data_IF_209271704506
#
_entry.id   IF_209271704506
#
_cell.length_a   1.000
_cell.length_b   1.000
_cell.length_c   1.000
_cell.angle_alpha   90.00
_cell.angle_beta   90.00
_cell.angle_gamma   90.00
#
_symmetry.space_group_name_H-M   'P 1'
#
loop_
_entity.id
_entity.type
_entity.pdbx_description
1 polymer ?
#
# COMPACT_ATOMS: atom_id res chain seq x y z
N UNK A 1 -18.05 25.81 12.51
CA UNK A 1 -17.05 26.58 12.64
C UNK A 1 -15.84 26.53 12.34
N UNK A 2 -15.36 27.63 11.16
CA UNK A 2 -14.04 27.19 10.54
C UNK A 2 -13.97 26.38 9.33
N UNK A 3 -14.24 26.52 7.99
CA UNK A 3 -13.80 25.64 6.50
C UNK A 3 -12.16 26.23 6.08
N UNK A 4 -11.73 25.27 5.90
CA UNK A 4 -10.47 25.71 4.97
C UNK A 4 -10.65 25.19 3.67
N UNK A 5 -9.94 26.14 2.81
CA UNK A 5 -10.80 26.32 1.54
C UNK A 5 -9.69 25.43 0.25
N UNK A 6 -10.24 24.63 -0.52
CA UNK A 6 -9.24 24.16 -1.64
C UNK A 6 -9.27 25.04 -2.55
N UNK A 7 -7.35 25.09 -2.76
CA UNK A 7 -6.46 26.55 -3.35
C UNK A 7 -6.76 25.37 -5.24
N UNK A 8 -7.18 25.78 -6.33
CA UNK A 8 -7.03 25.43 -7.37
C UNK A 8 -5.44 26.21 -7.68
N UNK A 9 -4.68 25.15 -8.26
CA UNK A 9 -3.57 25.83 -9.04
C UNK A 9 -3.67 24.76 -10.52
N UNK A 10 -3.25 25.62 -11.60
CA UNK A 10 -3.50 25.06 -13.09
C UNK A 10 -2.19 25.55 -13.39
N UNK A 11 -1.25 25.05 -14.04
CA UNK A 11 0.04 25.20 -14.54
C UNK A 11 0.47 24.17 -15.73
N UNK A 12 0.05 24.80 -16.80
CA UNK A 12 0.66 24.75 -17.82
C UNK A 12 2.12 24.13 -18.65
N UNK A 13 1.99 23.07 -19.49
CA UNK A 13 3.05 22.87 -20.76
C UNK A 13 4.07 22.13 -20.36
N UNK A 14 4.33 21.20 -20.61
CA UNK A 14 5.22 20.65 -21.43
C UNK A 14 6.69 20.70 -21.15
N UNK A 15 7.59 19.41 -21.66
CA UNK A 15 8.89 19.30 -21.94
C UNK A 15 10.02 18.75 -20.93
N UNK A 16 10.41 17.32 -21.62
CA UNK A 16 11.36 16.54 -20.95
C UNK A 16 12.62 16.94 -20.67
N UNK A 17 13.05 16.71 -19.94
CA UNK A 17 14.38 16.98 -19.40
C UNK A 17 15.27 16.18 -18.19
N UNK A 18 15.80 15.52 -18.86
CA UNK A 18 17.20 14.79 -18.33
C UNK A 18 17.93 15.16 -16.86
N UNK A 19 17.31 14.56 -16.13
CA UNK A 19 18.60 14.88 -14.73
C UNK A 19 19.20 13.31 -15.02
N UNK A 20 19.91 13.17 -15.87
CA UNK A 20 20.91 12.27 -16.03
C UNK A 20 22.25 13.01 -15.43
N UNK A 21 22.99 13.10 -14.10
CA UNK A 21 24.44 12.25 -13.54
C UNK A 21 24.37 11.97 -12.13
N UNK A 22 25.14 10.93 -11.91
CA UNK A 22 26.27 10.66 -10.63
C UNK A 22 25.21 10.37 -9.64
N UNK A 23 25.27 9.00 -9.83
CA UNK A 23 25.64 7.97 -8.00
C UNK A 23 26.95 7.03 -8.98
N UNK A 24 27.68 6.92 -8.22
CA UNK A 24 29.13 6.41 -8.40
C UNK A 24 28.74 4.96 -8.22
N UNK A 25 29.15 4.23 -8.99
CA UNK A 25 29.82 2.53 -8.81
C UNK A 25 29.80 2.00 -7.22
N UNK A 26 28.89 1.44 -6.91
CA UNK A 26 28.84 0.29 -5.92
C UNK A 26 27.27 -0.10 -6.51
N UNK A 27 27.74 -1.54 -6.79
CA UNK A 27 26.66 -2.46 -6.84
C UNK A 27 25.34 -2.50 -5.69
N UNK A 28 24.45 -1.49 -5.96
CA UNK A 28 23.40 -1.18 -4.69
C UNK A 28 22.21 -1.01 -5.48
N UNK A 29 21.30 -1.72 -6.80
CA UNK A 29 20.86 -0.90 -7.42
C UNK A 29 19.37 -2.44 -7.46
N UNK A 30 19.74 -2.87 -7.16
CA UNK A 30 18.30 -4.30 -6.64
C UNK A 30 18.21 -5.00 -5.88
N UNK A 31 18.23 -3.40 -4.53
CA UNK A 31 18.05 -3.59 -3.44
C UNK A 31 17.22 -2.55 -2.88
N UNK A 32 16.24 -1.46 -3.39
CA UNK A 32 15.40 -0.52 -3.23
C UNK A 32 14.31 -0.72 -4.18
N UNK A 33 13.82 -2.11 -3.96
CA UNK A 33 12.24 -2.53 -4.08
C UNK A 33 11.79 -3.60 -3.47
N UNK A 34 12.19 -3.87 -2.19
CA UNK A 34 11.29 -4.45 -1.53
C UNK A 34 10.17 -3.48 -0.64
N UNK A 35 9.68 -2.61 -1.43
CA UNK A 35 8.53 -2.09 -1.13
C UNK A 35 7.40 -3.32 -1.17
N UNK A 36 6.89 -3.64 -0.26
CA UNK A 36 5.74 -4.86 -0.31
C UNK A 36 5.00 -3.26 -0.94
N UNK A 37 4.51 -3.63 -2.55
CA UNK A 37 3.51 -3.19 -3.20
C UNK A 37 2.79 -4.29 -2.61
N UNK A 38 1.94 -4.11 -1.96
CA UNK A 38 0.59 -4.80 -1.72
C UNK A 38 -0.40 -3.93 -1.24
N UNK A 39 -1.18 -4.07 -3.09
CA UNK A 39 -1.90 -3.03 -2.64
C UNK A 39 -3.40 -3.85 -2.38
N UNK A 40 -4.50 -3.08 -2.53
CA UNK A 40 -5.74 -3.89 -2.08
C UNK A 40 -6.98 -3.82 -3.48
N UNK A 41 -7.81 -4.49 -3.24
CA UNK A 41 -8.33 -4.60 -4.79
C UNK A 41 -9.52 -4.99 -4.00
N UNK A 42 -10.75 -4.15 -3.45
CA UNK A 42 -12.07 -4.20 -3.19
C UNK A 42 -13.51 -4.72 -4.38
N UNK A 43 -13.91 -5.83 -3.84
CA UNK A 43 -15.46 -6.12 -4.90
C UNK A 43 -16.29 -5.97 -3.79
N UNK A 44 -17.63 -5.70 -4.24
CA UNK A 44 -19.02 -5.68 -3.53
C UNK A 44 -18.90 -4.02 -3.66
N UNK A 45 -20.04 -3.91 -2.46
CA UNK A 45 -20.10 -2.74 -2.18
C UNK A 45 -19.75 -2.46 -0.64
N UNK A 46 -19.38 -1.43 -0.06
CA UNK A 46 -19.10 -1.42 1.31
C UNK A 46 -20.65 -1.60 2.54
N UNK A 47 -20.39 -2.32 3.22
CA UNK A 47 -21.02 -2.92 4.06
C UNK A 47 -22.32 -3.88 3.96
N UNK A 48 -22.14 -4.73 2.69
CA UNK A 48 -22.82 -5.76 2.45
C UNK A 48 -22.14 -6.70 2.50
N UNK A 49 -22.97 -7.99 2.41
CA UNK A 49 -22.23 -9.28 2.80
C UNK A 49 -21.81 -10.26 1.70
N UNK A 50 -21.35 -9.59 0.37
CA UNK A 50 -20.91 -9.60 -1.20
C UNK A 50 -19.45 -8.98 -0.83
N UNK A 51 -18.98 -8.05 0.06
CA UNK A 51 -17.83 -7.10 0.57
C UNK A 51 -16.53 -7.74 0.85
N UNK A 52 -15.73 -7.66 -0.50
CA UNK A 52 -14.54 -8.57 -0.16
C UNK A 52 -13.64 -7.52 -0.36
N UNK A 53 -12.07 -7.49 0.12
CA UNK A 53 -11.06 -7.01 0.07
C UNK A 53 -9.76 -8.07 -0.30
N UNK A 54 -9.08 -8.14 -1.31
CA UNK A 54 -8.26 -9.04 -1.82
C UNK A 54 -6.99 -8.22 -1.42
N UNK A 55 -5.92 -8.85 -1.52
CA UNK A 55 -4.55 -8.27 -1.37
C UNK A 55 -3.88 -8.77 -2.96
N UNK A 56 -2.68 -7.90 -3.22
CA UNK A 56 -2.03 -8.15 -4.27
C UNK A 56 -0.79 -7.61 -4.11
N UNK A 57 0.62 -8.55 -4.50
CA UNK A 57 1.51 -7.80 -4.72
C UNK A 57 2.33 -7.97 -6.00
N UNK A 58 2.81 -7.19 -6.66
CA UNK A 58 3.14 -7.73 -8.18
C UNK A 58 2.27 -7.78 -9.23
N UNK A 59 1.50 -7.65 -8.84
CA UNK A 59 -0.31 -8.17 -9.66
C UNK A 59 -0.64 -9.53 -9.82
N UNK A 60 -0.35 -10.06 -8.50
CA UNK A 60 -0.36 -11.24 -8.51
C UNK A 60 -1.49 -11.30 -7.26
N UNK A 61 -2.65 -12.11 -6.69
CA UNK A 61 -3.06 -12.53 -5.22
C UNK A 61 -2.51 -12.90 -4.45
N UNK A 62 -2.75 -12.63 -3.43
CA UNK A 62 -2.21 -13.43 -2.07
C UNK A 62 -3.39 -12.98 -1.47
N UNK A 63 -2.64 -14.38 -0.12
CA UNK A 63 -3.40 -14.21 1.14
C UNK A 63 -2.76 -13.43 2.10
N UNK A 64 -3.37 -12.92 3.13
CA UNK A 64 -2.72 -11.75 4.31
C UNK A 64 -2.37 -12.66 5.32
N UNK A 65 -2.95 -14.11 5.40
CA UNK A 65 -2.30 -15.54 6.50
C UNK A 65 -1.20 -15.56 6.16
N UNK A 66 -1.44 -16.00 4.87
CA UNK A 66 -0.24 -17.01 4.92
C UNK A 66 1.01 -16.22 3.93
N UNK A 67 0.50 -15.32 3.45
CA UNK A 67 2.02 -14.84 2.22
C UNK A 67 2.25 -13.65 2.48
N UNK A 68 1.94 -13.02 3.45
CA UNK A 68 2.34 -11.88 4.10
C UNK A 68 3.58 -12.08 5.14
N UNK A 69 4.83 -11.86 4.86
CA UNK A 69 5.71 -12.20 5.78
C UNK A 69 5.44 -11.40 7.72
N UNK A 70 5.78 -12.54 8.21
CA UNK A 70 5.57 -11.87 9.77
C UNK A 70 6.52 -10.46 10.00
N UNK A 71 7.64 -10.94 9.67
CA UNK A 71 8.94 -9.68 9.96
C UNK A 71 9.03 -8.98 8.61
N UNK A 72 8.75 -7.41 8.77
CA UNK A 72 9.52 -6.50 7.97
C UNK A 72 10.76 -5.80 7.86
N UNK A 73 11.44 -6.62 9.46
CA UNK A 73 12.80 -5.98 9.95
C UNK A 73 12.91 -7.22 10.86
N UNK A 74 14.07 -8.60 10.44
CA UNK A 74 13.55 -9.29 11.74
C UNK A 74 14.76 -8.66 12.78
N UNK A 75 15.64 -7.76 12.46
CA UNK A 75 16.85 -7.15 13.23
C UNK A 75 16.49 -6.32 14.17
N UNK A 76 15.36 -5.30 13.93
CA UNK A 76 14.57 -4.40 15.00
C UNK A 76 13.24 -4.56 14.92
N UNK A 77 13.07 -6.31 14.84
CA UNK A 77 11.60 -6.68 15.37
C UNK A 77 10.80 -5.77 14.82
N UNK A 78 10.31 -5.44 13.75
CA UNK A 78 9.58 -4.82 13.33
C UNK A 78 8.51 -5.78 11.94
N UNK A 79 7.00 -6.02 12.80
CA UNK A 79 6.66 -6.82 12.47
C UNK A 79 5.16 -6.19 11.29
N UNK A 80 4.74 -6.80 10.36
CA UNK A 80 3.57 -6.58 8.99
C UNK A 80 2.71 -6.39 10.38
N UNK A 81 1.24 -6.21 10.36
CA UNK A 81 0.33 -5.61 10.80
C UNK A 81 -0.61 -5.90 9.88
N UNK A 82 -1.57 -6.26 9.20
CA UNK A 82 -2.87 -6.36 8.83
C UNK A 82 -4.23 -5.60 9.54
N UNK A 83 -4.24 -4.58 9.43
CA UNK A 83 -5.91 -3.78 9.81
C UNK A 83 -6.89 -4.17 9.62
N UNK A 84 -7.61 -5.04 10.16
CA UNK A 84 -9.40 -5.30 9.81
C UNK A 84 -10.65 -4.19 10.01
N UNK A 85 -10.22 -3.66 11.45
CA UNK A 85 -10.95 -3.17 11.76
C UNK A 85 -10.55 -1.31 12.32
N UNK A 86 -10.45 -0.11 11.37
CA UNK A 86 -10.10 0.93 11.98
C UNK A 86 -11.01 1.51 13.27
N UNK A 87 -9.92 2.03 13.79
CA UNK A 87 -10.57 2.60 14.91
C UNK A 87 -11.38 3.83 14.57
N UNK A 88 -12.62 3.82 15.85
CA UNK A 88 -13.85 4.70 15.54
C UNK A 88 -14.99 3.93 14.34
N UNK A 89 -14.41 2.80 13.94
CA UNK A 89 -15.48 2.42 13.01
C UNK A 89 -16.33 0.74 13.78
N UNK A 90 -17.42 0.50 13.22
CA UNK A 90 -18.03 -0.49 13.95
C UNK A 90 -18.80 -1.82 13.29
N UNK A 91 -18.09 -1.90 11.69
CA UNK A 91 -18.49 -2.74 10.87
C UNK A 91 -17.01 -3.71 11.16
N UNK A 92 -17.63 -5.18 11.79
CA UNK A 92 -16.97 -6.51 12.06
C UNK A 92 -16.36 -6.96 10.57
N UNK A 93 -15.04 -6.59 10.36
CA UNK A 93 -14.48 -7.24 9.38
C UNK A 93 -13.16 -8.44 10.09
N UNK A 94 -13.10 -8.99 9.53
CA UNK A 94 -12.10 -10.52 9.33
C UNK A 94 -11.33 -10.74 8.29
N UNK A 95 -10.18 -11.63 8.51
CA UNK A 95 -9.25 -12.20 7.45
C UNK A 95 -9.91 -13.96 7.48
N UNK A 96 -10.95 -14.00 6.47
CA UNK A 96 -11.75 -15.48 6.01
C UNK A 96 -10.44 -16.54 6.23
N UNK A 97 -10.69 -17.59 6.79
CA UNK A 97 -10.03 -18.30 6.56
C UNK A 97 -9.32 -19.46 6.12
N UNK A 98 -10.14 -19.18 4.90
CA UNK A 98 -10.54 -20.67 3.66
C UNK A 98 -10.81 -19.89 2.40
#
# INVERSE_FOLDING_TARGET
MSIFRIGRAIAHHSLAALVSARYSSVRCLALLAVMDDVKIVERGSPYTFDYRIFYTNGGHFISPWHDIPMFADEAKKTFHMVCEIPRWTNAKMEVVKN
#
